data_IF_838562013718
#
_entry.id   IF_838562013718
#
_cell.length_a   1.000
_cell.length_b   1.000
_cell.length_c   1.000
_cell.angle_alpha   90.00
_cell.angle_beta   90.00
_cell.angle_gamma   90.00
#
_symmetry.space_group_name_H-M   'P 1'
#
loop_
_entity.id
_entity.type
_entity.pdbx_description
1 polymer ?
#
# COMPACT_ATOMS: atom_id res chain seq x y z
N UNK A 1 20.51 5.65 0.77
CA UNK A 1 21.10 6.53 -0.23
C UNK A 1 20.39 8.04 0.13
N UNK A 2 21.96 9.06 0.61
CA UNK A 2 21.46 10.24 1.18
C UNK A 2 21.23 11.27 -0.36
N UNK A 3 20.44 12.42 -0.04
CA UNK A 3 20.23 13.03 -1.36
C UNK A 3 19.60 12.80 -2.60
N UNK A 4 18.86 11.63 -2.65
CA UNK A 4 17.69 10.67 -3.83
C UNK A 4 16.32 11.85 -3.33
N UNK A 5 15.75 12.82 -4.94
CA UNK A 5 14.59 13.06 -5.39
C UNK A 5 13.90 12.36 -5.35
N UNK A 6 13.25 12.32 -4.38
CA UNK A 6 11.65 11.04 -4.56
C UNK A 6 10.24 11.82 -5.05
N UNK A 7 10.17 11.52 -5.51
CA UNK A 7 8.55 12.11 -6.31
C UNK A 7 7.53 11.05 -5.63
N UNK A 8 6.73 11.49 -4.81
CA UNK A 8 5.48 10.88 -4.37
C UNK A 8 4.29 10.98 -5.32
N UNK A 9 3.86 9.40 -5.98
CA UNK A 9 2.45 9.37 -6.65
C UNK A 9 1.10 8.75 -6.07
N UNK A 10 0.39 8.97 -6.41
CA UNK A 10 -1.00 8.58 -5.59
C UNK A 10 -1.16 7.24 -6.75
N UNK A 11 -1.51 6.35 -5.88
CA UNK A 11 -2.26 4.54 -7.33
C UNK A 11 -3.22 5.80 -8.11
N UNK A 12 -4.01 6.54 -8.06
CA UNK A 12 -4.71 7.44 -9.04
C UNK A 12 -4.66 7.58 -10.20
N UNK A 13 -2.71 8.37 -9.70
CA UNK A 13 -2.02 9.29 -10.57
C UNK A 13 -1.39 7.94 -11.43
N UNK A 14 -0.98 6.81 -11.24
CA UNK A 14 -0.55 5.76 -12.04
C UNK A 14 -1.22 4.38 -12.23
N UNK A 15 -2.38 4.45 -11.98
CA UNK A 15 -3.04 3.47 -12.65
C UNK A 15 -3.82 3.92 -13.90
N UNK A 16 -3.76 4.34 -14.76
CA UNK A 16 -4.28 5.38 -15.64
C UNK A 16 -2.68 5.12 -16.79
N UNK A 17 -2.01 5.39 -16.71
CA UNK A 17 -0.39 4.98 -17.11
C UNK A 17 -0.53 3.78 -17.21
N UNK A 18 -0.71 2.98 -16.10
CA UNK A 18 -0.32 1.26 -16.46
C UNK A 18 -1.56 1.05 -17.67
N UNK A 19 -2.67 1.35 -17.75
CA UNK A 19 -4.02 1.11 -18.58
C UNK A 19 -3.12 1.58 -20.41
N UNK A 20 -2.57 3.20 -19.83
CA UNK A 20 -2.07 3.06 -21.49
C UNK A 20 -1.35 2.31 -21.73
N UNK A 21 -0.49 1.78 -21.16
CA UNK A 21 0.20 0.93 -21.60
C UNK A 21 -0.04 -1.07 -22.02
N UNK A 22 -1.05 -0.74 -21.68
CA UNK A 22 -2.54 -2.32 -22.10
C UNK A 22 -2.34 -2.82 -20.87
N UNK A 23 -1.84 -2.79 -19.48
CA UNK A 23 -2.18 -3.29 -18.32
C UNK A 23 -3.35 -3.39 -18.40
N UNK A 24 -4.00 -4.15 -17.57
CA UNK A 24 -5.33 -5.04 -17.12
C UNK A 24 -5.35 -5.26 -15.68
N UNK A 25 -6.61 -5.71 -15.29
CA UNK A 25 -6.57 -6.27 -13.91
C UNK A 25 -6.15 -5.55 -13.13
N UNK A 26 -6.14 -4.39 -12.94
CA UNK A 26 -5.08 -3.05 -12.24
C UNK A 26 -5.65 -3.30 -11.10
N UNK A 27 -5.52 -3.95 -9.76
CA UNK A 27 -5.51 -4.13 -8.46
C UNK A 27 -4.71 -3.12 -7.59
N UNK A 28 -5.24 -2.17 -6.51
CA UNK A 28 -4.13 -1.47 -6.10
C UNK A 28 -4.58 -2.00 -4.36
N UNK A 29 -3.21 -1.55 -3.36
CA UNK A 29 -3.44 -2.65 -2.09
C UNK A 29 -2.87 -1.51 -1.02
N UNK A 30 -2.69 -1.44 -0.47
CA UNK A 30 -2.32 -0.25 0.69
C UNK A 30 -1.41 -0.98 1.79
N UNK A 31 0.00 -0.48 1.93
CA UNK A 31 0.80 -1.33 2.53
C UNK A 31 0.81 -0.45 4.19
N UNK A 32 0.91 -0.64 4.87
CA UNK A 32 1.16 -0.07 6.58
C UNK A 32 0.16 1.31 6.18
N UNK A 33 -1.17 0.71 6.57
CA UNK A 33 -2.41 1.89 7.21
C UNK A 33 -2.89 1.97 7.96
N UNK A 34 -2.04 1.34 9.16
CA UNK A 34 -2.42 1.31 10.42
C UNK A 34 -0.87 1.58 11.62
N UNK A 35 -0.18 1.02 11.22
CA UNK A 35 1.25 0.58 11.89
C UNK A 35 1.89 2.07 11.95
N UNK A 36 2.31 2.70 11.19
CA UNK A 36 2.46 4.49 11.18
C UNK A 36 2.16 5.66 12.04
N UNK A 37 0.65 5.39 12.31
CA UNK A 37 -0.23 6.16 13.47
C UNK A 37 0.25 5.70 14.80
N UNK A 38 0.28 4.20 14.84
CA UNK A 38 0.67 3.90 16.49
C UNK A 38 1.85 4.92 16.90
N UNK A 39 1.71 5.52 17.71
CA UNK A 39 2.61 6.08 18.79
C UNK A 39 3.47 5.60 19.70
N UNK A 40 2.85 4.77 20.16
CA UNK A 40 3.15 3.33 21.13
C UNK A 40 3.91 2.16 20.07
N UNK A 41 5.69 2.92 19.90
CA UNK A 41 6.60 2.31 19.56
C UNK A 41 6.86 0.61 19.90
N UNK A 42 7.13 0.39 21.56
CA UNK A 42 7.24 -0.49 22.58
C UNK A 42 6.08 -1.65 21.93
N UNK A 43 4.75 -1.25 22.02
CA UNK A 43 3.96 -1.87 21.77
C UNK A 43 3.48 -2.78 20.87
N UNK A 44 4.76 -1.81 19.57
CA UNK A 44 4.28 -2.53 18.31
C UNK A 44 5.47 -3.75 18.49
N UNK A 45 5.95 -3.90 19.21
CA UNK A 45 6.95 -5.15 19.62
C UNK A 45 6.57 -6.19 20.25
N UNK A 46 4.86 -6.27 21.18
CA UNK A 46 4.50 -7.23 21.81
C UNK A 46 4.31 -8.31 20.75
N UNK A 47 4.50 -9.93 20.49
CA UNK A 47 4.00 -10.49 19.70
C UNK A 47 2.34 -10.96 19.47
N UNK A 48 1.63 -10.45 20.64
CA UNK A 48 0.23 -10.57 20.47
C UNK A 48 -0.09 -9.28 20.10
N UNK A 49 0.52 -8.16 20.13
CA UNK A 49 -0.38 -7.11 20.00
C UNK A 49 -0.09 -6.93 18.06
N UNK A 50 1.30 -7.51 17.91
CA UNK A 50 1.60 -7.54 16.64
C UNK A 50 1.24 -8.18 15.84
N UNK A 51 0.67 -9.59 15.97
CA UNK A 51 -0.14 -10.50 15.35
C UNK A 51 -1.56 -9.61 15.04
N UNK A 52 -2.43 -9.39 16.41
CA UNK A 52 -3.36 -8.58 15.90
C UNK A 52 -3.46 -7.48 14.83
N UNK A 53 -2.69 -6.72 14.97
CA UNK A 53 -2.20 -5.54 14.33
C UNK A 53 -1.79 -5.84 12.53
N UNK A 54 -1.35 -6.61 12.26
CA UNK A 54 -0.89 -7.93 10.83
C UNK A 54 -2.13 -7.88 10.57
N UNK A 55 -3.16 -8.74 11.26
CA UNK A 55 -4.70 -9.41 10.63
C UNK A 55 -5.29 -8.23 9.91
N UNK A 56 -5.28 -6.66 10.83
CA UNK A 56 -5.90 -5.59 10.74
C UNK A 56 -5.40 -5.21 9.55
N UNK A 57 -4.32 -5.03 9.00
CA UNK A 57 -3.51 -4.15 8.07
C UNK A 57 -4.01 -5.14 6.80
N UNK A 58 -4.06 -6.92 6.96
CA UNK A 58 -4.24 -7.39 5.82
C UNK A 58 -5.73 -7.32 5.84
N UNK A 59 -6.42 -7.45 6.52
CA UNK A 59 -7.94 -6.77 5.97
C UNK A 59 -8.68 -5.94 5.64
N UNK A 60 -7.61 -4.79 5.60
CA UNK A 60 -7.66 -3.45 5.03
C UNK A 60 -6.88 -3.26 4.03
N UNK A 61 -5.93 -3.99 3.55
CA UNK A 61 -5.05 -3.23 2.68
C UNK A 61 -5.50 -3.42 0.77
N UNK A 62 -6.81 -4.15 0.72
CA UNK A 62 -8.03 -3.55 -0.64
C UNK A 62 -9.14 -3.19 -0.02
N UNK A 63 -9.41 -2.70 1.25
CA UNK A 63 -10.94 -1.73 1.17
C UNK A 63 -10.50 -0.55 1.19
N UNK A 64 -11.13 0.81 0.78
CA UNK A 64 -11.36 1.96 0.67
C UNK A 64 -12.05 2.50 2.47
N UNK A 65 -11.42 3.46 3.04
CA UNK A 65 -10.61 4.52 2.95
C UNK A 65 -9.48 4.14 2.83
N UNK A 66 -9.07 2.97 3.78
CA UNK A 66 -7.66 2.42 4.05
C UNK A 66 -6.24 2.30 3.59
N UNK A 67 -6.46 1.65 1.73
CA UNK A 67 -5.86 1.84 1.05
C UNK A 67 -5.29 3.30 0.41
N UNK A 68 -6.00 4.20 0.45
CA UNK A 68 -5.69 5.65 0.19
C UNK A 68 -4.80 6.88 1.08
N UNK A 69 -4.70 5.94 2.34
CA UNK A 69 -4.35 6.69 3.26
C UNK A 69 -2.74 5.95 3.72
N UNK A 70 -2.67 4.37 3.13
CA UNK A 70 -1.42 3.70 3.54
C UNK A 70 -0.67 4.50 3.15
N UNK A 71 1.03 4.08 4.22
CA UNK A 71 1.99 5.17 3.55
C UNK A 71 2.94 4.38 2.29
N UNK A 72 2.59 3.18 2.02
CA UNK A 72 2.93 2.83 0.88
C UNK A 72 2.16 2.03 -0.07
N UNK A 73 1.56 2.21 -0.98
CA UNK A 73 0.48 1.15 -2.21
C UNK A 73 1.07 0.36 -2.68
N UNK A 74 0.83 -0.38 -2.86
CA UNK A 74 1.41 -1.68 -4.44
C UNK A 74 -0.12 -1.84 -5.52
N UNK A 75 0.31 -1.74 -6.69
CA UNK A 75 -0.21 -2.00 -7.88
C UNK A 75 0.25 -3.30 -8.19
N UNK A 76 -0.55 -4.05 -8.12
CA UNK A 76 -0.65 -5.56 -9.57
C UNK A 76 -1.40 -5.27 -10.63
N UNK A 77 -1.03 -5.65 -11.73
CA UNK A 77 -1.34 -5.64 -13.24
C UNK A 77 -1.07 -6.89 -14.14
N UNK A 78 -2.03 -7.13 -14.92
CA UNK A 78 -1.07 -8.08 -15.95
C UNK A 78 -1.49 -7.34 -17.28
N UNK A 79 0.08 -7.66 -17.68
CA UNK A 79 0.05 -7.28 -19.32
C UNK A 79 -0.87 -8.24 -19.87
N UNK A 80 -1.02 -7.68 -20.93
CA UNK A 80 -1.78 -8.60 -22.27
C UNK A 80 0.00 -8.94 -23.21
N UNK A 81 0.16 -10.05 -22.89
CA UNK A 81 1.01 -10.50 -24.47
C UNK A 81 0.44 -10.73 -25.49
N UNK A 82 1.19 -9.63 -26.20
CA UNK A 82 0.61 -9.74 -27.56
C UNK A 82 0.22 -11.15 -29.10
#
# INVERSE_FOLDING_TARGET
MFDSALTLHTAEEIIPVLRSLGCQDVHHYGVRSFCDYITDDARKHDPVFYADLEQLELATTARPPYMHTARLFQLTARKQDR
#
